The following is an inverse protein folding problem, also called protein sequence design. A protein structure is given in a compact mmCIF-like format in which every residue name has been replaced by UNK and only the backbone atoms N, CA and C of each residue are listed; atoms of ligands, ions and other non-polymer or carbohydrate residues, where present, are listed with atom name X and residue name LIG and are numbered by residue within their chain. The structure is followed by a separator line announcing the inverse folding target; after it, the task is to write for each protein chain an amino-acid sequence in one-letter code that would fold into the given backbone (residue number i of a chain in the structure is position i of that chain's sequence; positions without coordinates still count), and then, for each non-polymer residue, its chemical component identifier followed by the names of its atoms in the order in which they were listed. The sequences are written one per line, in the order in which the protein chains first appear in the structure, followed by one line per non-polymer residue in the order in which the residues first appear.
data_IF_356857273250
#
_entry.id   IF_356857273250
#
_cell.length_a   1.000
_cell.length_b   1.000
_cell.length_c   1.000
_cell.angle_alpha   90.00
_cell.angle_beta   90.00
_cell.angle_gamma   90.00
#
_symmetry.space_group_name_H-M   'P 1'
#
loop_
_entity.id
_entity.type
_entity.pdbx_description
1 polymer ?
#
# COMPACT_ATOMS: atom_id res chain seq x y z
N UNK A 1 24.09 3.06 7.92
CA UNK A 1 23.11 2.29 9.36
C UNK A 1 23.43 1.22 10.19
N UNK A 2 23.51 1.30 11.41
CA UNK A 2 24.19 -0.29 12.25
C UNK A 2 23.18 -1.37 12.13
N UNK A 3 23.57 -2.06 12.26
CA UNK A 3 22.49 -3.53 12.45
C UNK A 3 21.54 -3.02 13.34
N UNK A 4 21.26 -2.56 14.61
CA UNK A 4 20.54 -2.40 15.95
C UNK A 4 19.51 -1.82 15.04
N UNK A 5 19.43 -0.54 14.44
CA UNK A 5 19.06 0.47 13.86
C UNK A 5 18.42 -0.54 12.68
N UNK A 6 18.83 -1.27 11.61
CA UNK A 6 17.95 -1.59 11.18
C UNK A 6 16.96 -2.55 11.05
N UNK A 7 17.71 -3.47 12.27
CA UNK A 7 16.07 -4.74 13.08
C UNK A 7 15.10 -3.52 13.50
N UNK A 8 15.56 -2.86 14.17
CA UNK A 8 14.69 -1.49 14.51
C UNK A 8 13.45 -1.05 13.38
N UNK A 9 13.67 -0.76 12.59
CA UNK A 9 13.03 -0.11 11.55
C UNK A 9 11.95 -1.37 10.42
N UNK A 10 12.93 -2.86 10.57
CA UNK A 10 12.26 -3.88 9.94
C UNK A 10 11.16 -4.09 11.45
N UNK A 11 11.21 -3.76 12.17
CA UNK A 11 10.49 -4.58 13.80
C UNK A 11 9.14 -3.19 13.56
N UNK A 12 9.09 -1.86 13.35
CA UNK A 12 8.70 -0.84 12.78
C UNK A 12 7.68 -1.54 11.61
N UNK A 13 8.20 -1.94 10.58
CA UNK A 13 7.54 -2.60 9.23
C UNK A 13 6.34 -3.38 9.74
N UNK A 14 6.81 -4.34 10.27
CA UNK A 14 6.47 -5.86 10.90
C UNK A 14 5.16 -4.91 12.15
N UNK A 15 5.26 -3.77 12.59
CA UNK A 15 4.41 -3.52 13.61
C UNK A 15 3.43 -2.79 12.91
N UNK A 16 3.49 -2.32 11.61
CA UNK A 16 2.64 -1.21 10.73
C UNK A 16 1.98 -2.39 10.42
N UNK A 17 2.32 -3.06 9.49
CA UNK A 17 1.45 -4.23 8.84
C UNK A 17 0.56 -5.14 9.79
N UNK A 18 1.02 -5.61 11.34
CA UNK A 18 0.37 -5.71 12.13
C UNK A 18 -0.79 -5.59 12.43
N UNK A 19 -0.70 -3.56 12.76
CA UNK A 19 -2.08 -3.11 13.56
C UNK A 19 -2.73 -2.84 12.23
N UNK A 20 -2.20 -2.70 11.23
CA UNK A 20 -3.02 -2.15 10.14
C UNK A 20 -4.50 -3.97 9.26
N UNK A 21 -3.68 -4.85 9.48
CA UNK A 21 -4.61 -6.13 9.68
C UNK A 21 -5.23 -6.63 10.47
N UNK A 22 -5.25 -5.60 12.05
CA UNK A 22 -5.90 -6.12 12.53
C UNK A 22 -7.50 -5.67 12.69
N UNK A 23 -7.79 -4.25 12.01
CA UNK A 23 -9.43 -4.02 12.07
C UNK A 23 -10.15 -4.99 11.01
N UNK A 24 -10.08 -5.75 9.87
CA UNK A 24 -10.97 -6.70 9.49
C UNK A 24 -11.29 -7.52 10.82
N UNK A 25 -10.58 -8.19 11.12
CA UNK A 25 -10.91 -9.05 12.39
C UNK A 25 -11.28 -8.57 13.46
N UNK A 26 -11.31 -7.36 14.08
CA UNK A 26 -11.84 -6.93 14.95
C UNK A 26 -12.97 -6.05 14.48
N UNK A 27 -13.41 -5.90 13.50
CA UNK A 27 -15.34 -5.17 13.42
C UNK A 27 -16.15 -5.98 13.94
N UNK A 28 -16.45 -7.64 13.44
CA UNK A 28 -17.12 -7.92 14.38
C UNK A 28 -17.56 -7.83 15.61
N UNK A 29 -16.34 -8.01 16.44
CA UNK A 29 -16.42 -7.79 17.58
C UNK A 29 -16.80 -6.50 18.58
N UNK A 30 -16.09 -5.26 17.50
CA UNK A 30 -16.51 -4.14 18.17
C UNK A 30 -17.85 -3.59 17.47
N UNK A 31 -18.79 -4.04 16.52
CA UNK A 31 -20.07 -3.44 16.35
C UNK A 31 -20.65 -4.37 17.11
N UNK A 32 -20.24 -5.49 17.81
CA UNK A 32 -21.46 -6.59 18.75
C UNK A 32 -21.31 -5.81 20.23
N UNK A 33 -19.93 -5.44 20.38
CA UNK A 33 -19.60 -4.33 21.90
C UNK A 33 -19.74 -2.64 21.96
N UNK A 34 -20.02 -2.22 20.92
CA UNK A 34 -20.62 -0.94 20.76
C UNK A 34 -22.04 -0.26 19.77
N UNK A 35 -23.14 -1.89 19.56
CA UNK A 35 -24.22 -1.72 18.85
C UNK A 35 -23.70 -0.94 17.90
N UNK A 36 -23.00 -0.84 16.98
CA UNK A 36 -22.81 -0.15 15.64
C UNK A 36 -23.36 -0.79 14.26
N UNK A 37 -24.03 -0.17 13.46
CA UNK A 37 -24.06 -1.18 11.96
C UNK A 37 -22.85 -1.28 11.51
N UNK A 38 -23.32 -1.78 10.20
CA UNK A 38 -21.92 -1.79 9.13
C UNK A 38 -21.82 -0.58 8.94
N UNK A 39 -22.24 0.74 8.50
CA UNK A 39 -21.43 2.29 8.32
C UNK A 39 -20.90 2.56 9.49
N UNK A 40 -21.34 2.63 10.67
CA UNK A 40 -20.74 2.45 11.87
C UNK A 40 -19.45 1.77 12.03
N UNK A 41 -19.16 0.69 12.01
CA UNK A 41 -18.06 0.12 11.96
C UNK A 41 -17.03 0.46 11.41
N UNK A 42 -17.88 0.56 9.74
CA UNK A 42 -16.75 1.04 8.79
C UNK A 42 -15.77 2.46 9.05
N UNK A 43 -15.96 2.85 9.81
CA UNK A 43 -15.54 4.57 10.46
C UNK A 43 -13.98 4.23 11.13
N UNK A 44 -13.97 3.32 11.52
CA UNK A 44 -12.96 2.71 12.34
C UNK A 44 -11.74 2.69 11.44
N UNK A 45 -11.94 2.21 9.93
CA UNK A 45 -10.98 2.00 9.07
C UNK A 45 -10.82 2.81 8.45
N UNK A 46 -12.26 4.10 7.60
CA UNK A 46 -11.97 5.31 7.64
C UNK A 46 -11.29 6.37 8.39
N UNK A 47 -11.15 6.50 9.42
CA UNK A 47 -10.87 7.09 10.15
C UNK A 47 -9.24 7.16 11.04
N UNK A 48 -8.33 6.08 10.63
CA UNK A 48 -7.55 4.93 10.43
C UNK A 48 -6.27 5.61 9.32
N UNK A 49 -7.20 5.47 8.31
CA UNK A 49 -6.90 5.65 7.03
C UNK A 49 -6.89 7.51 6.41
N UNK A 50 -7.99 8.40 6.71
CA UNK A 50 -7.54 9.88 7.40
C UNK A 50 -6.88 9.81 8.04
N UNK A 51 -6.66 9.47 9.23
CA UNK A 51 -5.05 9.93 10.44
C UNK A 51 -4.10 9.34 9.48
N UNK A 52 -4.06 8.65 8.54
CA UNK A 52 -2.58 8.18 7.66
C UNK A 52 -2.19 9.43 6.73
N UNK A 53 -3.51 9.90 6.05
CA UNK A 53 -3.05 10.65 5.51
C UNK A 53 -2.38 12.10 5.79
N UNK A 54 -3.07 12.46 7.31
CA UNK A 54 -2.95 13.47 7.94
C UNK A 54 -1.35 13.92 8.30
N UNK A 55 -0.58 12.35 8.76
CA UNK A 55 0.29 11.42 9.04
C UNK A 55 1.26 12.30 8.14
N UNK A 56 1.31 11.33 6.79
CA UNK A 56 1.84 11.55 5.82
C UNK A 56 2.13 13.31 5.02
N UNK A 57 0.82 14.22 5.25
CA UNK A 57 0.64 15.32 4.98
C UNK A 57 1.54 15.86 5.69
N UNK A 58 1.42 15.88 7.29
CA UNK A 58 2.16 16.78 8.19
C UNK A 58 3.72 16.28 8.24
N UNK A 59 4.48 15.43 7.91
CA UNK A 59 5.63 14.77 7.52
C UNK A 59 6.21 14.89 6.03
N UNK A 60 5.18 15.68 4.96
CA UNK A 60 5.74 16.26 4.18
C UNK A 60 5.63 17.64 4.35
N UNK A 61 5.48 18.33 5.11
CA UNK A 61 5.67 19.61 5.36
C UNK A 61 6.35 20.23 6.19
N UNK A 62 6.10 19.30 7.37
CA UNK A 62 7.40 19.76 8.69
C UNK A 62 9.07 19.08 8.22
N UNK A 63 9.85 20.11 7.71
CA UNK A 63 11.11 19.37 7.29
C UNK A 63 12.08 19.47 9.09
N UNK A 64 11.80 19.97 9.56
CA UNK A 64 12.68 20.28 10.93
C UNK A 64 12.83 19.28 11.68
N UNK A 65 11.74 18.44 11.63
CA UNK A 65 11.99 17.07 12.37
C UNK A 65 13.26 15.99 12.33
N UNK A 66 14.08 15.69 12.93
CA UNK A 66 14.62 14.50 12.83
C UNK A 66 14.46 12.91 12.57
N UNK A 67 15.28 12.26 11.77
CA UNK A 67 14.15 10.94 11.69
C UNK A 67 13.72 10.00 13.34
N UNK A 68 14.82 9.94 14.04
CA UNK A 68 14.12 10.09 15.59
C UNK A 68 13.37 10.57 15.87
N UNK A 69 12.80 11.66 15.64
CA UNK A 69 12.06 12.72 16.60
C UNK A 69 11.32 12.12 15.64
N UNK A 70 10.70 12.06 14.84
CA UNK A 70 9.37 11.47 13.42
C UNK A 70 9.43 10.31 14.30
N UNK A 71 10.11 9.13 13.91
CA UNK A 71 9.57 7.61 14.85
C UNK A 71 9.74 7.79 16.12
N UNK A 72 9.55 8.89 17.12
CA UNK A 72 9.50 8.75 18.43
C UNK A 72 7.80 9.03 18.27
N UNK A 73 7.46 10.42 18.01
CA UNK A 73 6.24 10.87 17.77
C UNK A 73 5.24 10.08 17.49
N UNK A 74 5.25 9.63 16.19
CA UNK A 74 4.56 8.61 15.45
C UNK A 74 4.52 7.22 16.25
N UNK A 75 5.39 6.68 16.93
CA UNK A 75 5.12 5.54 17.80
C UNK A 75 4.43 5.96 19.18
N UNK A 76 4.73 6.82 19.43
CA UNK A 76 3.43 7.65 20.84
C UNK A 76 2.15 7.35 20.29
N UNK A 77 1.85 7.93 19.01
CA UNK A 77 0.82 8.49 18.85
C UNK A 77 0.24 7.00 18.13
N UNK A 78 1.02 5.71 17.45
CA UNK A 78 0.61 4.68 17.87
C UNK A 78 0.25 4.28 19.12
N UNK A 79 0.72 3.65 19.56
CA UNK A 79 0.47 3.32 20.90
C UNK A 79 -0.65 4.23 21.66
N UNK A 80 -0.68 5.09 21.99
CA UNK A 80 -1.97 5.56 22.35
C UNK A 80 -3.06 5.40 21.48
N UNK A 81 -3.24 5.22 20.10
CA UNK A 81 -4.37 5.53 19.28
C UNK A 81 -4.58 3.83 19.58
N UNK A 82 -3.69 2.88 19.61
CA UNK A 82 -3.78 1.27 19.74
C UNK A 82 -4.65 0.90 20.98
N UNK A 83 -3.95 1.61 21.96
CA UNK A 83 -4.53 1.57 23.75
C UNK A 83 -6.09 1.81 23.29
N UNK A 84 -6.01 3.06 22.78
CA UNK A 84 -7.48 3.95 22.89
C UNK A 84 -8.38 3.14 22.08
N UNK A 85 -8.16 1.96 20.66
CA UNK A 85 -9.05 0.99 20.53
C UNK A 85 -9.25 -0.17 20.74
N UNK A 86 -8.67 -0.04 21.97
CA UNK A 86 -8.14 -1.51 22.77
C UNK A 86 -9.08 -1.24 23.90
N UNK A 87 -9.23 -0.28 24.30
CA UNK A 87 -9.77 0.43 25.73
C UNK A 87 -10.84 1.21 25.91
N UNK A 88 -11.17 1.69 25.00
CA UNK A 88 -12.25 3.05 24.42
C UNK A 88 -13.74 2.29 25.43
N UNK A 89 -13.99 3.58 25.80
CA UNK A 89 -15.47 2.70 26.39
C UNK A 89 -16.54 3.42 25.89
N UNK A 90 -16.31 4.30 24.52
CA UNK A 90 -17.26 4.74 23.71
C UNK A 90 -16.75 4.86 22.24
N UNK A 91 -17.95 4.15 21.52
CA UNK A 91 -17.44 4.20 19.82
C UNK A 91 -16.66 5.65 19.29
N UNK A 92 -17.50 7.14 19.70
CA UNK A 92 -16.61 8.41 19.30
C UNK A 92 -14.92 8.56 19.58
N UNK A 93 -14.19 7.19 20.53
CA UNK A 93 -13.40 7.68 20.95
C UNK A 93 -12.40 6.34 20.18
N UNK A 94 -13.04 5.50 20.35
CA UNK A 94 -12.60 4.37 19.26
C UNK A 94 -11.90 4.95 17.64
N UNK A 95 -12.95 5.88 17.45
CA UNK A 95 -12.98 6.33 16.12
C UNK A 95 -11.66 7.71 16.13
N UNK A 96 -11.76 8.40 17.38
CA UNK A 96 -10.72 9.23 17.54
C UNK A 96 -9.13 8.26 17.37
N UNK A 97 -8.94 7.23 18.51
CA UNK A 97 -7.88 6.22 18.85
C UNK A 97 -7.67 6.05 17.59
N UNK A 98 -8.68 5.53 16.83
CA UNK A 98 -8.26 5.04 15.47
C UNK A 98 -7.38 6.02 15.00
N UNK A 99 -7.96 7.33 14.31
CA UNK A 99 -7.14 8.35 13.82
C UNK A 99 -6.35 8.78 14.24
N UNK A 100 -5.87 8.75 15.50
CA UNK A 100 -4.19 9.03 16.40
C UNK A 100 -3.60 7.79 15.48
N UNK A 101 -3.98 6.78 15.97
CA UNK A 101 -3.12 5.66 15.48
C UNK A 101 -2.82 6.02 13.71
N UNK A 102 -3.69 5.77 12.93
CA UNK A 102 -3.42 6.09 11.61
C UNK A 102 -2.26 7.45 11.97
N UNK A 103 -2.57 8.69 11.82
CA UNK A 103 -1.55 9.59 11.86
C UNK A 103 0.09 8.69 12.37
N UNK A 104 0.47 8.12 13.56
CA UNK A 104 1.22 7.65 13.92
C UNK A 104 1.59 6.56 12.40
N UNK A 105 1.06 5.48 12.21
CA UNK A 105 1.21 4.80 10.81
C UNK A 105 1.53 5.56 9.58
N UNK A 106 0.92 6.47 9.62
CA UNK A 106 1.52 6.95 8.19
C UNK A 106 2.62 7.74 8.74
N UNK A 107 2.98 8.48 9.50
CA UNK A 107 3.98 9.09 9.51
C UNK A 107 5.58 7.77 9.40
N UNK A 108 5.59 6.90 10.72
CA UNK A 108 5.93 5.58 10.46
C UNK A 108 6.22 4.80 8.65
N UNK A 109 5.28 4.38 8.52
CA UNK A 109 5.59 3.99 6.79
C UNK A 109 6.74 5.02 6.22
N UNK A 110 6.10 5.88 6.48
CA UNK A 110 6.69 7.15 5.43
C UNK A 110 8.25 7.44 5.56
N UNK A 111 8.48 7.64 6.83
CA UNK A 111 9.54 7.59 7.53
C UNK A 111 10.41 6.80 7.33
N UNK A 112 10.14 5.21 7.67
CA UNK A 112 11.21 3.88 7.83
C UNK A 112 11.40 3.73 5.79
N UNK A 113 10.64 4.18 5.25
CA UNK A 113 10.92 3.64 3.62
C UNK A 113 11.59 5.42 3.18
N UNK A 114 11.83 6.42 3.75
CA UNK A 114 12.42 7.31 3.29
C UNK A 114 14.14 6.99 4.00
N UNK A 115 13.90 6.05 5.23
CA UNK A 115 15.41 6.18 5.99
C UNK A 115 16.13 4.44 5.43
N UNK A 116 15.88 3.89 4.70
CA UNK A 116 15.85 2.52 4.06
C UNK A 116 16.10 2.92 2.49
N UNK A 117 15.42 4.27 2.25
CA UNK A 117 16.01 4.52 0.39
C UNK A 117 17.21 5.28 0.91
N UNK A 118 17.38 5.79 1.52
CA UNK A 118 18.65 6.48 1.54
C UNK A 118 19.53 6.45 2.52
N UNK A 119 19.58 5.19 3.41
CA UNK A 119 21.09 4.44 4.28
C UNK A 119 21.57 3.48 3.63
N UNK A 120 21.27 2.87 2.28
CA UNK A 120 21.34 1.60 1.75
C UNK A 120 22.33 1.73 -0.03
N UNK A 121 22.11 3.08 -0.32
CA UNK A 121 22.84 3.07 -1.56
C UNK A 121 22.36 2.45 -3.10
N UNK A 122 23.13 1.44 -3.48
CA UNK A 122 22.56 0.34 -4.18
C UNK A 122 22.19 -0.30 -4.01
N UNK A 123 21.99 -0.89 -2.75
CA UNK A 123 21.36 -2.18 -2.30
C UNK A 123 19.97 -1.57 -1.60
N UNK A 124 19.33 -0.38 -2.10
CA UNK A 124 18.07 0.26 -0.84
C UNK A 124 16.83 -0.29 -1.70
N UNK A 125 17.40 -0.66 -3.00
CA UNK A 125 15.77 -1.53 -3.68
C UNK A 125 15.71 -2.88 -2.88
N UNK A 126 16.44 -3.72 -2.67
CA UNK A 126 17.04 -5.03 -1.91
C UNK A 126 16.08 -4.68 -0.64
N UNK A 127 15.92 -3.56 0.27
CA UNK A 127 15.68 -3.41 1.69
C UNK A 127 14.99 -2.93 1.87
N UNK A 128 14.22 -2.03 0.69
CA UNK A 128 12.75 -1.81 0.62
C UNK A 128 11.77 -3.08 0.06
N UNK A 129 12.02 -4.02 -0.10
CA UNK A 129 11.77 -5.29 -0.73
C UNK A 129 11.47 -6.02 0.60
N UNK A 130 12.77 -6.14 1.57
CA UNK A 130 12.73 -6.72 2.66
C UNK A 130 11.88 -6.32 3.97
N UNK A 131 11.60 -4.27 4.13
CA UNK A 131 10.75 -3.73 4.54
C UNK A 131 9.92 -4.20 4.27
N UNK A 132 9.33 -4.02 3.27
CA UNK A 132 7.83 -4.80 2.74
C UNK A 132 7.49 -6.08 2.82
N UNK A 133 8.63 -7.39 3.11
CA UNK A 133 8.15 -8.05 3.15
C UNK A 133 8.00 -8.65 5.05
N UNK A 134 8.59 -7.66 6.01
CA UNK A 134 8.25 -7.81 7.44
C UNK A 134 6.90 -6.84 7.61
N UNK A 135 6.56 -6.08 6.51
CA UNK A 135 5.42 -5.30 7.14
C UNK A 135 4.21 -6.51 7.02
N UNK A 136 4.51 -7.40 5.59
CA UNK A 136 3.78 -8.60 5.34
C UNK A 136 3.33 -8.88 6.19
N UNK A 137 4.64 -9.71 6.87
CA UNK A 137 4.59 -10.82 8.11
C UNK A 137 3.60 -10.41 9.04
N UNK A 138 3.85 -8.88 9.31
CA UNK A 138 3.24 -8.45 10.37
C UNK A 138 1.82 -8.17 9.95
N UNK A 139 1.11 -8.00 8.70
CA UNK A 139 0.08 -8.21 8.50
C UNK A 139 -1.08 -9.52 8.60
N UNK A 140 0.01 -10.64 8.57
CA UNK A 140 -0.06 -12.24 8.45
C UNK A 140 -0.63 -12.53 10.33
N UNK A 141 0.65 -12.10 10.93
CA UNK A 141 0.59 -12.66 12.67
C UNK A 141 -0.84 -11.62 12.94
N UNK A 142 -1.21 -10.72 12.21
CA UNK A 142 -2.11 -9.96 12.88
C UNK A 142 -3.76 -10.91 13.25
N UNK A 143 -4.13 -11.14 12.05
CA UNK A 143 -5.49 -11.70 11.71
C UNK A 143 -5.34 -13.00 12.91
N UNK A 144 -4.21 -13.98 12.68
CA UNK A 144 -3.72 -15.14 13.49
C UNK A 144 -4.02 -14.80 14.96
N UNK A 145 -3.28 -13.31 14.99
CA UNK A 145 -3.33 -13.17 16.88
C UNK A 145 -4.74 -12.97 17.24
N UNK A 146 -5.78 -12.61 16.57
CA UNK A 146 -7.21 -12.35 16.64
C UNK A 146 -8.32 -14.02 16.89
N UNK A 147 -7.60 -14.56 15.97
CA UNK A 147 -7.68 -16.01 15.76
C UNK A 147 -7.68 -16.80 17.41
N UNK A 148 -5.94 -16.47 17.59
CA UNK A 148 -5.63 -17.74 18.71
C UNK A 148 -5.65 -16.69 19.71
N UNK A 149 -6.10 -15.53 20.12
CA UNK A 149 -6.72 -14.72 20.94
C UNK A 149 -7.79 -14.72 21.71
N UNK A 150 -9.03 -15.17 20.78
CA UNK A 150 -10.64 -14.59 20.83
C UNK A 150 -10.85 -13.48 20.85
N UNK A 151 -9.68 -12.07 19.92
CA UNK A 151 -10.94 -10.92 20.49
C UNK A 151 -9.20 -9.90 20.03
N UNK A 152 -10.01 -9.00 19.94
CA UNK A 152 -8.85 -7.84 19.03
C UNK A 152 -7.84 -6.70 20.20
N UNK A 153 -8.38 -6.99 21.63
CA UNK A 153 -7.85 -6.21 22.69
C UNK A 153 -6.02 -6.38 22.69
N UNK A 154 -5.95 -7.53 22.72
CA UNK A 154 -4.88 -8.30 23.41
C UNK A 154 -3.93 -7.88 21.71
N UNK A 155 -4.12 -8.49 20.89
CA UNK A 155 -3.49 -8.13 19.49
C UNK A 155 -3.07 -6.76 19.12
N UNK A 156 -4.04 -5.60 19.40
CA UNK A 156 -3.64 -4.30 19.82
C UNK A 156 -2.48 -3.53 20.49
N UNK A 157 -2.62 -4.02 21.68
CA UNK A 157 -1.44 -4.07 22.66
C UNK A 157 -0.19 -4.59 21.85
N UNK A 158 0.09 -5.85 21.28
CA UNK A 158 1.13 -6.35 21.30
C UNK A 158 1.47 -5.47 19.88
N UNK A 159 0.89 -5.05 19.07
CA UNK A 159 1.38 -4.38 18.09
C UNK A 159 1.98 -2.78 18.76
N UNK A 160 1.72 -2.39 19.46
CA UNK A 160 1.85 -1.39 20.44
C UNK A 160 3.29 -1.80 20.96
N UNK A 161 3.34 -2.64 21.48
CA UNK A 161 4.40 -3.67 21.88
C UNK A 161 5.48 -3.72 21.72
N UNK A 162 5.66 -4.11 20.12
CA UNK A 162 6.40 -4.38 18.76
C UNK A 162 6.80 -3.03 18.40
N UNK A 163 6.05 -2.03 18.11
CA UNK A 163 6.23 -0.80 17.54
C UNK A 163 7.54 0.20 19.01
N UNK A 164 7.15 -0.43 20.21
CA UNK A 164 7.92 0.37 21.39
C UNK A 164 9.38 -0.27 20.73
N UNK A 165 9.52 -1.51 20.89
CA UNK A 165 10.50 -2.55 20.77
C UNK A 165 11.10 -2.38 19.47
N UNK A 166 10.55 -1.54 18.21
CA UNK A 166 11.40 -1.22 17.38
C UNK A 166 12.21 -0.41 17.53
N UNK A 167 11.23 0.72 17.78
CA UNK A 167 11.90 2.15 18.47
C UNK A 167 12.90 2.08 19.26
N UNK A 168 13.14 1.61 19.98
CA UNK A 168 14.05 1.00 21.18
C UNK A 168 15.31 0.90 20.54
N UNK A 169 15.49 0.09 19.38
CA UNK A 169 16.55 -0.50 18.23
C UNK A 169 17.32 0.64 17.65
N UNK A 170 16.38 1.86 17.43
CA UNK A 170 16.68 2.82 16.29
C UNK A 170 17.43 4.05 17.16
N UNK A 171 18.42 3.60 17.95
CA UNK A 171 18.92 4.79 18.80
C UNK A 171 19.91 5.71 18.50
N UNK A 172 20.80 4.81 17.15
CA UNK A 172 21.93 5.43 16.37
C UNK A 172 20.65 5.69 14.60
N UNK A 173 20.04 6.49 14.47
CA UNK A 173 19.33 7.22 13.83
C UNK A 173 19.58 8.46 13.66
N UNK A 174 19.91 9.21 12.45
CA UNK A 174 20.23 10.64 12.40
C UNK A 174 19.40 11.35 13.59
N UNK A 175 20.13 12.78 14.05
CA UNK A 175 19.31 13.46 15.16
C UNK A 175 19.37 14.69 13.97
N UNK A 176 19.83 14.82 13.38
CA UNK A 176 19.72 16.27 12.38
C UNK A 176 18.35 16.14 11.29
N UNK A 177 18.03 17.28 11.14
CA UNK A 177 17.00 17.14 9.86
C UNK A 177 17.04 16.65 8.81
N UNK A 178 16.70 16.53 8.02
CA UNK A 178 17.03 16.15 6.09
C UNK A 178 16.95 17.69 5.45
N UNK A 179 18.01 17.78 4.97
CA UNK A 179 17.81 18.80 3.85
C UNK A 179 17.19 18.33 2.70
N UNK A 180 16.05 19.13 2.28
CA UNK A 180 15.17 18.67 1.02
C UNK A 180 15.83 18.96 -0.26
N UNK A 181 15.67 18.05 -0.91
CA UNK A 181 16.19 17.82 -1.93
C UNK A 181 15.24 18.87 -3.19
N UNK A 182 15.62 20.04 -4.34
CA UNK A 182 14.85 21.26 -4.33
C UNK A 182 13.75 20.26 -5.71
N UNK A 183 12.52 20.50 -5.74
CA UNK A 183 11.56 20.20 -6.48
C UNK A 183 11.78 20.53 -8.14
N UNK A 184 12.03 19.45 -8.64
CA UNK A 184 12.92 19.92 -9.85
C UNK A 184 11.93 20.21 -11.14
N UNK A 185 10.50 19.64 -11.06
CA UNK A 185 9.63 19.94 -12.58
C UNK A 185 8.48 20.22 -11.46
N UNK A 186 7.40 20.78 -12.50
CA UNK A 186 5.66 20.30 -12.15
C UNK A 186 5.52 19.25 -12.94
N UNK A 187 4.94 17.71 -12.44
CA UNK A 187 4.54 16.68 -13.37
C UNK A 187 3.38 17.67 -14.33
N UNK A 188 3.19 17.09 -15.35
CA UNK A 188 2.24 16.88 -16.10
C UNK A 188 1.02 16.10 -15.53
N UNK A 189 -0.15 16.89 -15.30
CA UNK A 189 -1.35 16.65 -14.08
C UNK A 189 -2.16 15.56 -14.68
N UNK A 190 -2.39 15.18 -15.88
CA UNK A 190 -3.19 14.64 -16.35
C UNK A 190 -2.99 12.87 -16.28
N UNK A 191 -1.67 12.73 -16.55
CA UNK A 191 -0.81 11.68 -16.64
C UNK A 191 -0.48 11.14 -14.69
N UNK A 192 -0.44 11.97 -13.97
CA UNK A 192 -0.17 11.73 -12.62
C UNK A 192 -1.59 11.77 -12.14
N UNK A 193 -2.70 12.26 -12.46
CA UNK A 193 -4.37 11.97 -12.01
C UNK A 193 -4.67 10.63 -12.14
N UNK A 194 -4.23 10.41 -13.23
CA UNK A 194 -4.62 9.17 -13.68
C UNK A 194 -3.89 7.78 -12.99
N UNK A 195 -2.76 7.80 -12.70
CA UNK A 195 -2.08 6.96 -11.84
C UNK A 195 -2.91 7.69 -10.10
N UNK A 196 -2.91 8.57 -9.26
CA UNK A 196 -3.83 8.99 -8.36
C UNK A 196 -4.94 8.06 -8.08
N UNK A 197 -6.04 8.09 -9.11
CA UNK A 197 -7.01 7.22 -9.77
C UNK A 197 -6.92 5.83 -9.12
N UNK A 198 -5.82 5.74 -10.09
CA UNK A 198 -5.49 3.90 -10.16
C UNK A 198 -5.29 3.36 -8.70
N UNK A 199 -3.70 4.31 -8.14
CA UNK A 199 -3.50 3.75 -6.44
C UNK A 199 -4.50 3.93 -5.68
N UNK A 200 -5.81 4.97 -5.57
CA UNK A 200 -6.82 5.27 -4.67
C UNK A 200 -7.49 4.14 -5.27
N UNK A 201 -8.12 3.82 -6.21
CA UNK A 201 -8.88 2.40 -6.43
C UNK A 201 -8.43 1.16 -5.88
N UNK A 202 -7.23 1.09 -6.06
CA UNK A 202 -6.48 -0.41 -6.19
C UNK A 202 -6.42 -0.58 -4.21
N UNK A 203 -5.93 0.85 -3.60
CA UNK A 203 -6.04 0.86 -2.08
C UNK A 203 -7.41 0.71 -1.14
N UNK A 204 -8.56 1.14 -2.31
CA UNK A 204 -10.27 1.09 -1.67
C UNK A 204 -9.89 -0.43 -1.94
N UNK A 205 -9.59 -1.40 -3.22
CA UNK A 205 -10.23 -2.86 -2.87
C UNK A 205 -9.20 -3.55 -2.31
N UNK A 206 -7.78 -3.07 -1.87
CA UNK A 206 -6.82 -3.74 -1.03
C UNK A 206 -7.47 -3.27 0.84
N UNK A 207 -7.78 -2.33 1.22
CA UNK A 207 -8.83 -1.83 2.37
C UNK A 207 -9.80 -2.56 2.73
N UNK A 208 -10.80 -2.67 1.45
CA UNK A 208 -11.78 -3.19 0.81
C UNK A 208 -12.24 -4.45 1.74
N UNK A 209 -11.26 -5.39 1.05
CA UNK A 209 -11.01 -6.91 1.26
C UNK A 209 -10.05 -7.10 2.62
N UNK A 210 -9.47 -6.50 3.05
CA UNK A 210 -8.65 -6.54 4.20
C UNK A 210 -9.64 -6.04 6.05
N UNK A 211 -10.43 -4.81 5.42
CA UNK A 211 -11.87 -4.56 6.47
C UNK A 211 -12.87 -5.61 6.77
N UNK A 212 -13.35 -6.26 5.55
CA UNK A 212 -14.48 -6.93 5.09
C UNK A 212 -14.54 -8.46 5.22
N UNK A 213 -13.50 -8.86 4.61
CA UNK A 213 -13.56 -10.29 4.30
C UNK A 213 -13.93 -11.12 5.27
N UNK A 214 -13.47 -11.27 6.59
CA UNK A 214 -13.90 -11.81 7.79
C UNK A 214 -15.81 -11.61 8.06
N UNK A 215 -15.84 -10.04 7.74
CA UNK A 215 -17.62 -10.08 7.84
C UNK A 215 -18.62 -10.79 6.70
N UNK A 216 -17.67 -10.70 5.94
CA UNK A 216 -18.07 -11.56 4.77
C UNK A 216 -18.26 -12.95 4.56
N UNK A 217 -16.83 -13.66 5.12
CA UNK A 217 -17.20 -14.93 5.34
C UNK A 217 -17.91 -15.58 6.74
N UNK A 218 -17.99 -14.54 7.61
CA UNK A 218 -19.15 -15.03 8.83
C UNK A 218 -20.38 -15.40 7.86
N UNK A 219 -20.72 -13.96 7.37
CA UNK A 219 -22.17 -14.07 6.72
C UNK A 219 -22.66 -15.41 5.75
N UNK A 220 -21.48 -15.94 5.41
CA UNK A 220 -21.44 -17.23 4.42
C UNK A 220 -21.28 -18.41 4.96
N UNK A 221 -21.76 -17.80 6.42
CA UNK A 221 -21.64 -19.15 7.70
C UNK A 221 -19.92 -19.65 8.22
N UNK A 222 -19.02 -19.02 8.15
CA UNK A 222 -17.87 -19.50 8.32
C UNK A 222 -17.60 -18.84 9.76
N UNK A 223 -17.12 -19.99 10.46
CA UNK A 223 -16.61 -19.31 11.81
C UNK A 223 -15.24 -18.49 12.04
N UNK A 224 -15.88 -17.90 13.01
CA UNK A 224 -14.69 -16.11 13.62
C UNK A 224 -13.48 -16.78 13.36
N UNK A 225 -13.23 -18.11 14.14
CA UNK A 225 -11.43 -18.09 14.31
C UNK A 225 -11.05 -18.54 12.83
N UNK A 226 -11.43 -18.90 12.00
CA UNK A 226 -11.36 -19.76 10.48
C UNK A 226 -11.67 -18.69 9.70
N UNK A 227 -12.57 -17.37 9.83
CA UNK A 227 -12.35 -16.18 8.82
C UNK A 227 -11.17 -15.60 9.21
N UNK A 228 -10.87 -15.19 10.00
CA UNK A 228 -9.76 -14.36 10.70
C UNK A 228 -8.46 -14.90 10.45
N UNK A 229 -8.28 -16.20 10.32
CA UNK A 229 -7.44 -17.15 9.97
C UNK A 229 -7.38 -16.96 7.70
N UNK A 230 -7.88 -16.81 7.46
CA UNK A 230 -8.36 -16.68 5.96
C UNK A 230 -8.28 -15.48 5.55
N UNK A 231 -8.40 -14.31 6.59
CA UNK A 231 -8.20 -13.12 6.30
C UNK A 231 -6.17 -13.03 6.55
N UNK A 232 -5.76 -13.90 7.30
CA UNK A 232 -4.22 -13.92 7.21
C UNK A 232 -3.51 -14.68 5.90
N UNK A 233 -4.57 -15.43 5.48
CA UNK A 233 -4.58 -16.01 4.40
C UNK A 233 -4.25 -14.95 3.04
N UNK A 234 -5.23 -14.19 3.34
CA UNK A 234 -5.33 -12.99 1.92
C UNK A 234 -3.96 -12.24 2.21
N UNK A 235 -3.46 -12.00 3.31
CA UNK A 235 -2.14 -10.50 3.42
C UNK A 235 -1.18 -11.58 3.25
N UNK A 236 -0.99 -12.97 3.39
CA UNK A 236 -0.10 -13.74 3.11
C UNK A 236 0.16 -14.05 1.07
N UNK A 237 -1.00 -14.21 1.06
CA UNK A 237 -1.26 -14.43 -0.35
C UNK A 237 -0.95 -13.02 -1.31
N UNK A 238 -1.10 -11.98 -0.66
CA UNK A 238 -1.10 -10.37 -1.38
C UNK A 238 0.53 -9.99 -0.81
N UNK A 239 1.29 -10.41 0.03
CA UNK A 239 2.66 -10.28 0.66
C UNK A 239 3.71 -11.19 -0.84
N UNK A 240 3.00 -12.75 -0.84
CA UNK A 240 3.82 -13.30 -1.50
C UNK A 240 3.78 -12.81 -3.05
N UNK A 241 2.34 -12.02 -3.46
CA UNK A 241 2.05 -11.63 -4.94
C UNK A 241 3.10 -10.65 -4.98
N UNK A 242 3.02 -9.83 -4.16
CA UNK A 242 4.46 -8.31 -3.97
C UNK A 242 5.56 -9.16 -4.26
N UNK A 243 6.42 -9.98 -3.87
CA UNK A 243 7.39 -11.04 -4.11
C UNK A 243 7.54 -11.28 -5.19
N UNK A 244 6.40 -12.27 -5.99
CA UNK A 244 6.36 -12.91 -7.14
C UNK A 244 6.33 -11.42 -8.66
N UNK A 245 6.16 -10.39 -8.14
CA UNK A 245 5.86 -9.13 -9.23
C UNK A 245 7.42 -9.01 -9.17
N UNK A 246 8.44 -9.42 -8.26
CA UNK A 246 10.01 -9.04 -8.95
C UNK A 246 10.56 -9.47 -10.10
N UNK A 247 10.44 -11.01 -10.01
CA UNK A 247 10.59 -11.81 -11.29
C UNK A 247 9.69 -11.69 -12.71
N UNK A 248 8.65 -11.39 -12.29
CA UNK A 248 7.43 -11.00 -13.39
C UNK A 248 7.70 -9.89 -13.88
N UNK A 249 7.82 -8.61 -13.15
CA UNK A 249 8.36 -7.46 -13.73
C UNK A 249 10.08 -7.39 -15.06
N UNK A 250 10.60 -8.59 -15.06
CA UNK A 250 11.77 -9.15 -15.66
C UNK A 250 10.95 -9.17 -17.32
N UNK A 251 9.85 -9.65 -17.01
CA UNK A 251 9.71 -10.53 -18.03
C UNK A 251 8.12 -9.71 -18.71
N UNK A 252 7.61 -9.26 -17.73
CA UNK A 252 5.86 -8.20 -18.00
C UNK A 252 6.15 -6.93 -17.75
N UNK A 253 5.57 -6.37 -19.32
CA UNK A 253 6.01 -4.83 -18.80
C UNK A 253 5.15 -4.63 -17.96
N UNK A 254 5.13 -3.47 -17.30
CA UNK A 254 4.78 -3.27 -16.01
C UNK A 254 2.81 -2.66 -16.55
N UNK A 255 2.75 -1.93 -17.43
CA UNK A 255 0.67 -1.88 -17.85
C UNK A 255 0.36 -3.18 -17.99
N UNK A 256 1.15 -4.15 -18.47
CA UNK A 256 0.52 -5.30 -18.75
C UNK A 256 0.18 -6.57 -17.57
N UNK A 257 1.31 -6.55 -16.44
CA UNK A 257 1.64 -6.90 -15.31
C UNK A 257 -0.08 -6.25 -14.83
N UNK A 258 -0.02 -4.87 -14.31
CA UNK A 258 -1.03 -4.24 -13.98
C UNK A 258 -2.43 -4.59 -13.97
N UNK A 259 -2.92 -4.66 -15.63
CA UNK A 259 -3.74 -5.19 -16.30
C UNK A 259 -4.06 -6.50 -15.73
N UNK A 260 -3.24 -7.23 -16.35
CA UNK A 260 -3.41 -8.72 -15.51
C UNK A 260 -3.52 -9.10 -14.74
N UNK A 261 -2.87 -8.93 -13.28
CA UNK A 261 -3.21 -8.52 -12.24
C UNK A 261 -4.54 -8.34 -11.69
N UNK A 262 -5.27 -6.91 -12.21
CA UNK A 262 -6.49 -6.78 -11.88
C UNK A 262 -7.50 -7.72 -12.16
N UNK A 263 -7.55 -8.21 -13.67
CA UNK A 263 -7.98 -9.28 -14.21
C UNK A 263 -8.58 -10.22 -13.38
N UNK A 264 -7.30 -11.16 -13.10
CA UNK A 264 -6.84 -12.33 -11.90
C UNK A 264 -8.10 -11.94 -10.14
N UNK A 265 -8.07 -10.54 -10.27
CA UNK A 265 -8.17 -10.05 -8.84
C UNK A 265 -9.70 -9.89 -9.07
N UNK A 266 -10.29 -9.64 -10.27
CA UNK A 266 -11.97 -9.67 -10.68
C UNK A 266 -12.17 -10.77 -10.60
N UNK A 267 -11.34 -11.97 -11.60
CA UNK A 267 -12.17 -13.15 -11.55
C UNK A 267 -11.96 -14.28 -9.96
N UNK A 268 -10.81 -14.04 -9.10
CA UNK A 268 -11.40 -14.11 -7.20
C UNK A 268 -12.21 -13.45 -6.60
N UNK A 269 -12.19 -12.08 -6.77
CA UNK A 269 -14.09 -11.49 -6.55
C UNK A 269 -15.16 -12.37 -6.79
N UNK A 270 -15.21 -12.25 -8.39
CA UNK A 270 -16.41 -13.19 -8.87
C UNK A 270 -16.48 -14.71 -8.28
N UNK A 271 -15.64 -15.48 -7.91
CA UNK A 271 -15.25 -16.65 -7.40
C UNK A 271 -16.47 -16.57 -5.56
N UNK A 272 -15.81 -15.35 -5.18
CA UNK A 272 -15.95 -14.74 -3.72
C UNK A 272 -17.34 -15.14 -3.82
N UNK A 273 -18.37 -14.81 -4.73
CA UNK A 273 -20.17 -14.86 -4.92
C UNK A 273 -20.12 -16.32 -4.43
N UNK A 274 -19.52 -17.48 -4.07
CA UNK A 274 -19.99 -18.54 -3.89
C UNK A 274 -19.72 -19.10 -3.13
N UNK A 275 -20.02 -18.89 -1.58
CA UNK A 275 -19.81 -19.12 -0.20
C UNK A 275 -18.86 -20.50 0.22
N UNK A 276 -18.66 -21.61 -0.74
CA UNK A 276 -18.08 -22.69 -0.50
C UNK A 276 -16.65 -22.51 -1.12
N UNK A 277 -16.30 -21.26 -2.10
CA UNK A 277 -15.32 -20.86 -2.97
C UNK A 277 -14.44 -19.70 -1.81
N UNK A 278 -15.73 -19.10 -1.36
CA UNK A 278 -14.79 -17.49 -0.88
C UNK A 278 -13.48 -17.15 -0.16
N UNK A 279 -13.62 -18.61 0.80
CA UNK A 279 -11.95 -18.10 1.53
C UNK A 279 -10.99 -18.27 0.50
N UNK A 280 -10.71 -19.35 -0.31
CA UNK A 280 -9.90 -19.42 -1.50
C UNK A 280 -9.86 -18.49 -2.56
N UNK A 281 -11.08 -17.76 -2.84
CA UNK A 281 -11.26 -16.56 -3.63
C UNK A 281 -10.64 -15.18 -3.04
N UNK A 282 -10.63 -15.17 -2.30
CA UNK A 282 -10.37 -14.05 -1.27
C UNK A 282 -8.54 -13.96 -1.08
N UNK A 283 -8.34 -15.35 -0.99
CA UNK A 283 -6.83 -15.96 -0.83
C UNK A 283 -6.52 -15.11 -2.48
N UNK A 284 -6.39 -16.02 -3.52
CA UNK A 284 -6.43 -15.64 -4.72
C UNK A 284 -6.50 -14.17 -5.57
N UNK A 285 -7.51 -13.76 -4.49
CA UNK A 285 -7.27 -12.51 -5.15
C UNK A 285 -6.17 -11.84 -4.34
N UNK A 286 -5.95 -11.67 -3.20
CA UNK A 286 -4.30 -11.02 -2.16
C UNK A 286 -3.71 -11.24 -3.24
N UNK A 287 -2.95 -12.92 -3.66
CA UNK A 287 -1.80 -13.17 -4.68
C UNK A 287 -1.92 -11.91 -5.51
N UNK A 288 -3.14 -11.93 -6.77
CA UNK A 288 -3.27 -11.22 -7.67
C UNK A 288 -3.22 -9.84 -7.39
N UNK A 289 -3.47 -9.01 -6.68
CA UNK A 289 -3.33 -7.72 -5.66
C UNK A 289 -1.85 -7.40 -6.12
N UNK A 290 -1.37 -8.20 -4.86
CA UNK A 290 0.26 -7.88 -4.34
C UNK A 290 1.04 -7.13 -5.63
N UNK A 291 1.01 -7.44 -7.00
CA UNK A 291 1.82 -6.63 -7.79
C UNK A 291 1.54 -5.45 -8.33
N UNK A 292 0.47 -5.65 -8.05
CA UNK A 292 -0.86 -4.14 -8.90
C UNK A 292 0.42 -2.53 -7.74
N UNK A 293 0.62 -2.34 -6.51
CA UNK A 293 0.75 -1.22 -6.38
C UNK A 293 2.28 -0.76 -6.33
N UNK A 294 3.29 -1.78 -6.60
CA UNK A 294 4.65 -1.53 -6.62
C UNK A 294 4.89 -1.53 -8.32
N UNK A 295 4.06 -2.44 -8.91
CA UNK A 295 3.89 -2.03 -10.46
C UNK A 295 3.74 -0.67 -11.28
N UNK A 296 2.63 0.18 -10.62
CA UNK A 296 1.91 0.96 -10.76
C UNK A 296 2.88 2.27 -10.13
N UNK A 297 3.43 2.11 -8.90
CA UNK A 297 4.86 3.32 -9.09
C UNK A 297 5.96 3.23 -9.95
N UNK A 298 6.44 1.74 -10.07
CA UNK A 298 7.32 1.78 -11.13
C UNK A 298 6.93 2.50 -12.63
N UNK A 299 5.52 2.20 -13.11
CA UNK A 299 5.23 2.63 -14.34
C UNK A 299 5.00 4.35 -14.18
N UNK A 300 4.92 4.56 -13.23
CA UNK A 300 4.70 6.29 -12.90
C UNK A 300 6.20 6.69 -13.36
N UNK A 301 7.55 5.88 -12.36
CA UNK A 301 8.26 6.73 -12.71
C UNK A 301 8.80 6.22 -14.29
N UNK A 302 8.58 5.61 -14.75
CA UNK A 302 8.65 5.58 -16.51
C UNK A 302 8.43 6.49 -16.87
N UNK A 303 7.15 6.73 -16.81
CA UNK A 303 6.47 7.59 -17.29
C UNK A 303 6.58 9.12 -17.53
N UNK A 304 6.62 9.37 -16.60
CA UNK A 304 7.12 10.90 -15.69
C UNK A 304 8.22 10.53 -14.97
N UNK A 305 9.67 10.83 -15.38
CA UNK A 305 10.97 10.80 -14.65
C UNK A 305 11.27 12.11 -14.03
N UNK A 306 10.33 12.99 -14.06
CA UNK A 306 10.63 14.62 -13.54
C UNK A 306 9.73 14.44 -12.21
N UNK A 307 8.77 13.83 -12.10
CA UNK A 307 7.68 13.93 -11.34
C UNK A 307 8.27 12.54 -9.82
N UNK A 308 9.11 13.54 -9.19
CA UNK A 308 9.86 12.55 -8.12
C UNK A 308 8.62 13.24 -6.40
N UNK A 309 8.64 14.39 -6.53
CA UNK A 309 7.25 14.67 -5.66
C UNK A 309 6.20 14.23 -6.12
N UNK A 310 5.49 13.42 -7.09
CA UNK A 310 4.43 12.97 -7.26
C UNK A 310 3.97 11.65 -6.98
N UNK A 311 5.42 10.83 -6.69
CA UNK A 311 4.75 9.47 -5.54
C UNK A 311 4.89 9.98 -4.48
N UNK A 312 5.23 11.06 -3.47
CA UNK A 312 4.09 11.34 -2.41
C UNK A 312 3.05 11.64 -2.09
N UNK A 313 2.55 12.00 -3.59
CA UNK A 313 1.10 12.55 -3.45
C UNK A 313 0.12 11.17 -4.19
N UNK A 314 1.12 10.43 -5.11
CA UNK A 314 0.30 9.47 -5.18
C UNK A 314 -0.01 8.55 -4.08
N UNK A 315 0.85 8.30 -3.25
CA UNK A 315 1.04 7.55 -1.36
C UNK A 315 0.16 8.08 -0.53
N UNK A 316 -0.25 9.62 -0.91
CA UNK A 316 -1.23 10.70 0.02
C UNK A 316 -2.17 10.31 -0.61
N UNK A 317 -2.68 10.53 -2.00
CA UNK A 317 -4.22 10.18 -2.52
C UNK A 317 -4.19 8.56 -2.73
N UNK A 318 -3.91 7.66 -2.77
CA UNK A 318 -3.76 6.14 -2.28
C UNK A 318 -4.67 6.10 -1.18
N UNK A 319 -4.37 6.92 0.15
CA UNK A 319 -4.92 6.91 1.29
C UNK A 319 -6.94 6.74 1.08
N UNK A 320 -7.03 7.65 -0.25
CA UNK A 320 -8.63 7.81 -0.12
C UNK A 320 -9.12 7.00 -0.56
N UNK A 321 -8.92 5.82 -1.01
CA UNK A 321 -9.92 4.68 -1.45
C UNK A 321 -9.87 3.75 -0.28
N UNK A 322 -8.89 3.86 0.96
CA UNK A 322 -9.28 3.56 2.37
C UNK A 322 -10.15 4.11 3.44
N UNK A 323 -10.08 5.67 3.32
CA UNK A 323 -11.16 6.15 3.95
C UNK A 323 -12.42 5.93 3.37
N UNK A 324 -12.59 6.14 1.52
CA UNK A 324 -13.86 6.02 1.23
C UNK A 324 -14.89 4.39 0.88
N UNK A 325 -14.01 3.14 0.40
CA UNK A 325 -14.38 2.46 0.11
C UNK A 325 -15.05 1.45 1.33
N UNK A 326 -14.46 1.37 2.64
CA UNK A 326 -15.02 0.77 3.93
C UNK A 326 -16.58 1.50 3.94
N UNK A 327 -16.70 2.90 3.89
CA UNK A 327 -17.93 3.32 4.44
C UNK A 327 -18.64 2.90 3.07
N UNK A 328 -18.80 3.02 2.20
CA UNK A 328 -19.29 2.13 0.64
C UNK A 328 -20.00 1.29 0.87
N UNK A 329 -18.71 -0.19 1.22
CA UNK A 329 -19.54 -1.11 1.84
C UNK A 329 -20.26 -1.41 2.82
N UNK A 330 -19.67 -0.68 4.01
CA UNK A 330 -20.62 -0.57 5.26
C UNK A 330 -22.07 -0.02 4.93
N UNK A 331 -22.46 1.12 4.26
CA UNK A 331 -23.21 1.26 3.72
C UNK A 331 -24.54 0.42 2.86
N UNK A 332 -23.89 0.01 1.97
CA UNK A 332 -24.53 -1.23 1.21
C UNK A 332 -24.76 -2.51 1.95
N UNK A 333 -24.23 -2.74 3.06
CA UNK A 333 -24.37 -3.72 3.52
C UNK A 333 -25.63 -3.30 4.76
N UNK A 334 -25.31 -2.52 5.11
CA UNK A 334 -26.76 -1.89 5.99
C UNK A 334 -28.26 -2.24 5.35
N UNK A 335 -27.77 -1.31 4.01
CA UNK A 335 -28.66 -1.35 3.53
C UNK A 335 -29.78 -2.30 2.67
N UNK A 336 -28.94 -3.45 2.64
CA UNK A 336 -29.15 -5.02 2.09
C UNK A 336 -28.80 -5.96 2.66
N UNK A 337 -27.66 -6.43 2.66
CA UNK A 337 -26.58 -7.54 3.36
C UNK A 337 -25.11 -7.66 3.38
N UNK A 338 -24.68 -8.21 4.03
CA UNK A 338 -23.22 -8.26 3.72
C UNK A 338 -22.52 -9.04 2.39
N UNK A 339 -23.98 -10.02 1.79
CA UNK A 339 -23.39 -10.40 0.76
C UNK A 339 -23.64 -9.57 -0.85
N UNK A 340 -23.06 -8.25 -0.21
CA UNK A 340 -23.02 -7.09 -1.33
C UNK A 340 -21.44 -6.97 -1.02
N UNK A 341 -20.86 -7.47 -0.02
CA UNK A 341 -19.44 -7.03 -0.44
C UNK A 341 -18.56 -7.22 -1.46
N UNK A 342 -18.46 -8.43 -1.63
CA UNK A 342 -18.17 -9.63 -2.93
C UNK A 342 -18.13 -8.35 -4.07
N UNK A 343 -19.46 -7.98 -4.64
CA UNK A 343 -19.75 -7.22 -5.54
C UNK A 343 -19.26 -6.08 -5.38
N UNK A 344 -19.41 -5.10 -4.56
CA UNK A 344 -19.31 -4.07 -4.38
C UNK A 344 -17.24 -3.62 -4.38
N UNK A 345 -16.58 -4.54 -4.11
CA UNK A 345 -15.43 -4.94 -4.22
C UNK A 345 -14.93 -5.02 -5.72
N UNK A 346 -15.43 -6.27 -6.20
CA UNK A 346 -15.36 -6.85 -7.92
C UNK A 346 -15.59 -5.18 -8.55
N UNK A 347 -17.17 -4.63 -8.66
CA UNK A 347 -16.85 -3.37 -9.18
C UNK A 347 -15.92 -2.40 -8.92
N UNK A 348 -15.09 -2.16 -7.84
CA UNK A 348 -14.19 -1.29 -7.43
C UNK A 348 -12.31 -1.80 -8.07
N UNK A 349 -12.84 -3.00 -8.56
CA UNK A 349 -11.66 -3.64 -8.60
C UNK A 349 -11.71 -3.41 -10.69
N UNK A 350 -12.87 -3.67 -10.99
CA UNK A 350 -13.10 -3.37 -12.27
C UNK A 350 -12.88 -2.10 -12.72
N UNK A 351 -13.11 -1.06 -11.77
CA UNK A 351 -13.16 0.27 -12.48
C UNK A 351 -11.83 0.60 -12.27
N UNK A 352 -10.77 -0.14 -11.28
CA UNK A 352 -9.36 -0.14 -11.08
C UNK A 352 -8.94 -0.60 -12.15
N UNK A 353 -9.15 -1.60 -12.83
CA UNK A 353 -8.74 -2.53 -14.48
C UNK A 353 -9.20 -1.12 -15.35
N UNK A 354 -10.16 -0.63 -15.16
CA UNK A 354 -10.18 0.40 -16.21
C UNK A 354 -9.49 1.42 -16.72
N UNK A 355 -9.34 1.67 -15.32
CA UNK A 355 -8.65 3.15 -15.03
C UNK A 355 -6.78 2.59 -15.83
N UNK A 356 -6.47 1.16 -15.58
CA UNK A 356 -5.18 0.79 -15.94
C UNK A 356 -5.48 0.76 -17.13
N UNK A 357 -5.97 0.36 -17.66
CA UNK A 357 -6.17 0.09 -19.42
C UNK A 357 -6.22 1.46 -20.29
N UNK A 358 -7.04 2.77 -19.56
CA UNK A 358 -7.30 4.19 -19.78
C UNK A 358 -5.51 4.79 -20.05
N UNK A 359 -4.87 4.29 -18.52
CA UNK A 359 -3.35 4.83 -18.87
C UNK A 359 -2.68 4.48 -19.53
N UNK A 360 -2.88 2.83 -20.10
CA UNK A 360 -1.93 2.30 -21.32
C UNK A 360 -1.72 2.97 -21.85
N UNK A 361 -3.52 3.37 -22.53
CA UNK A 361 -3.87 3.84 -24.25
C UNK A 361 -3.00 5.39 -23.87
N UNK A 362 -3.19 6.34 -22.96
CA UNK A 362 -2.72 7.81 -22.87
C UNK A 362 -1.52 7.52 -23.06
N UNK A 363 -0.51 6.65 -22.17
CA UNK A 363 1.23 6.52 -22.64
C UNK A 363 1.56 5.85 -23.93
N UNK A 364 0.66 5.51 -24.63
CA UNK A 364 0.90 5.00 -25.99
C UNK A 364 0.63 6.15 -27.09
N UNK A 365 -0.38 7.26 -26.45
CA UNK A 365 -0.52 7.87 -27.64
C UNK A 365 0.87 8.93 -27.15
N UNK A 366 1.12 9.01 -25.99
CA UNK A 366 2.09 10.09 -26.08
C UNK A 366 3.84 9.95 -26.84
N UNK A 367 3.84 8.40 -26.65
CA UNK A 367 5.32 8.04 -27.58
C UNK A 367 4.76 8.44 -28.93
N UNK A 368 5.27 9.48 -29.38
CA UNK A 368 5.69 9.74 -30.88
C UNK A 368 6.50 8.83 -31.44
N UNK A 369 5.94 8.36 -32.47
CA UNK A 369 6.50 6.97 -33.56
C UNK A 369 8.08 7.17 -33.52
N UNK A 370 9.24 6.83 -32.86
CA UNK A 370 10.67 6.61 -33.20
C UNK A 370 10.40 6.68 -35.01
N UNK A 371 10.98 8.03 -35.36
CA UNK A 371 11.14 7.52 -36.84
C UNK A 371 12.07 6.72 -37.05
N UNK A 372 11.68 5.98 -38.40
CA UNK A 372 12.33 5.03 -38.52
C UNK A 372 13.50 5.30 -38.80
N UNK A 373 14.98 4.23 -38.09
CA UNK A 373 16.31 4.54 -37.97
C UNK A 373 16.46 5.11 -39.85
N UNK A 374 16.96 6.43 -40.33
CA UNK A 374 18.00 6.72 -40.83
C UNK A 374 18.58 5.62 -41.26
N UNK A 375 18.46 5.53 -42.72
CA UNK A 375 19.65 4.18 -42.59
C UNK A 375 20.99 4.87 -42.98
N UNK A 376 21.98 4.21 -42.25
CA UNK A 376 23.54 5.15 -42.28
C UNK A 376 23.52 5.56 -43.56
N UNK A 377 23.84 6.60 -44.24
CA UNK A 377 24.20 6.72 -45.89
C UNK A 377 25.92 5.79 -45.55
N UNK A 378 25.71 5.08 -46.94
CA UNK A 378 27.07 4.69 -46.84
C UNK A 378 27.97 5.63 -47.08
N UNK A 379 29.57 5.23 -46.16
CA UNK A 379 30.38 6.43 -46.45
C UNK A 379 31.39 6.34 -47.67
N UNK A 380 31.34 8.02 -47.89
CA UNK A 380 31.53 8.10 -49.20
C UNK A 380 33.19 7.87 -49.36
N UNK A 381 33.75 7.25 -50.15
CA UNK A 381 34.94 6.54 -50.31
C UNK A 381 36.24 7.99 -50.78
N UNK A 382 36.95 7.30 -50.08
CA UNK A 382 37.89 8.53 -49.50
C UNK A 382 38.11 8.77 -51.27
N UNK A 383 38.24 10.47 -50.96
CA UNK A 383 38.85 11.19 -52.20
C UNK A 383 40.22 10.71 -52.34
N UNK A 384 40.63 10.76 -53.76
CA UNK A 384 42.32 10.95 -54.02
C UNK A 384 42.84 12.18 -53.95
N UNK A 385 43.89 12.56 -53.15
CA UNK A 385 44.54 13.79 -53.48
C UNK A 385 45.39 14.34 -54.71
N UNK A 386 45.10 15.31 -55.40
CA UNK A 386 45.40 15.86 -57.04
C UNK A 386 46.81 15.71 -56.98
N UNK A 387 47.44 15.49 -57.84
CA UNK A 387 48.69 15.18 -58.12
C UNK A 387 49.73 16.53 -58.40
N UNK A 388 50.70 15.99 -57.29
CA UNK A 388 51.79 17.08 -57.33
C UNK A 388 52.35 16.84 -58.83
N UNK A 389 52.52 17.86 -59.48
CA UNK A 389 54.07 17.54 -60.59
C UNK A 389 55.38 18.47 -59.73
N UNK A 390 56.00 17.71 -60.44
CA UNK A 390 57.75 17.65 -60.25
C UNK A 390 58.26 19.39 -60.50
N UNK A 391 59.37 19.33 -60.09
CA UNK A 391 60.47 20.72 -60.56
C UNK A 391 61.20 20.20 -61.20
N UNK A 392 61.04 20.97 -62.61
CA UNK A 392 62.57 20.99 -63.53
C UNK A 392 63.59 21.97 -62.83
#
# INVERSE_FOLDING_TARGET
MNRASTVGVLVLAAAAGLVLSLYGPAIPELREAFGVGGSGSALVLSAHFAGAMTGIAWWGVERRLAPRTWLRVAVALLVAGAAGVAFAPAWGLVLVAAFGLGVGFGVVVVEINVVFADGFGERATAMLNLLGACFGAGAVVGPLAVAVTGGYRVPFCAGALLAVAGLALTRDLPRTARVPAPATERPAFGVVGGFVALCALYVGVESGIGGWEATSLLAGGTGEAAAASWTAGYWAALTTGRLLAIPLALRISAPALAAGSLLLAAVGLGLAHVPALAPAAYTLTGLALGPVFPTALAWLAQTAPGARGSTAMVFAAANLGGVMLPVVIGRLADASSPAVIPTTVLATALACLVAALLLRRSASAASPGTPAAARPSSPAGPRRPPGGRPPG
#
